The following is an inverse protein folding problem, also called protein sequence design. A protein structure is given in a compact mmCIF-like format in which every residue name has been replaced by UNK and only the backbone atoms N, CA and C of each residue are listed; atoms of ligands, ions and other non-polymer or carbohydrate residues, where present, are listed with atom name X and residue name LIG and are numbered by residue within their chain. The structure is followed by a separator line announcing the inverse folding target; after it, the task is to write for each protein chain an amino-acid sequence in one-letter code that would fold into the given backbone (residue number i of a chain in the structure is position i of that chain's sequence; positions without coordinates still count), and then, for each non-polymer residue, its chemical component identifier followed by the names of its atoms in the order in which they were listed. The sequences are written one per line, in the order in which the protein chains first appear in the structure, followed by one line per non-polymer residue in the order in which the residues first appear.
data_IF_606976063504
#
_entry.id   IF_606976063504
#
_cell.length_a   1.000
_cell.length_b   1.000
_cell.length_c   1.000
_cell.angle_alpha   90.00
_cell.angle_beta   90.00
_cell.angle_gamma   90.00
#
_symmetry.space_group_name_H-M   'P 1'
#
loop_
_entity.id
_entity.type
_entity.pdbx_description
1 polymer ?
#
# COMPACT_ATOMS: atom_id res chain seq x y z
N UNK A 1 -3.28 18.17 -19.77
CA UNK A 1 -4.12 17.35 -19.53
C UNK A 1 -4.55 16.48 -19.85
N UNK A 2 -5.68 15.84 -19.98
CA UNK A 2 -6.46 14.68 -20.51
C UNK A 2 -5.67 13.91 -21.75
N UNK A 3 -5.97 15.34 -22.69
CA UNK A 3 -5.34 14.55 -24.39
C UNK A 3 -3.76 14.81 -24.54
N UNK A 4 -2.94 14.66 -23.53
CA UNK A 4 -1.74 14.63 -23.37
C UNK A 4 -1.25 13.40 -23.44
N UNK A 5 -2.22 12.84 -22.59
CA UNK A 5 -1.87 11.19 -22.34
C UNK A 5 -2.82 9.96 -22.93
N UNK A 6 -3.48 10.52 -24.35
CA UNK A 6 -3.98 9.51 -25.48
C UNK A 6 -2.65 8.40 -25.72
N UNK A 7 -1.41 8.79 -25.55
CA UNK A 7 -0.77 7.29 -25.85
C UNK A 7 -0.88 5.78 -24.55
N UNK A 8 -1.57 6.55 -23.43
CA UNK A 8 -2.11 5.43 -22.87
C UNK A 8 -3.31 4.75 -23.07
N UNK A 9 -3.75 5.24 -24.34
CA UNK A 9 -5.08 4.52 -24.73
C UNK A 9 -4.23 3.82 -25.85
N UNK A 10 -3.45 4.07 -26.70
CA UNK A 10 -2.45 3.43 -27.74
C UNK A 10 -2.15 2.17 -26.99
N UNK A 11 -1.22 2.39 -25.73
CA UNK A 11 -0.80 1.09 -25.04
C UNK A 11 -1.52 0.32 -24.26
N UNK A 12 -2.85 0.90 -23.99
CA UNK A 12 -3.77 -0.29 -23.30
C UNK A 12 -4.72 -0.95 -24.26
N UNK A 13 -4.73 -1.00 -25.91
CA UNK A 13 -5.25 -1.31 -27.16
C UNK A 13 -4.42 -2.61 -27.31
N UNK A 14 -2.78 -2.26 -27.25
CA UNK A 14 -1.45 -2.89 -27.27
C UNK A 14 -1.42 -4.30 -26.38
N UNK A 15 -1.47 -3.66 -25.09
CA UNK A 15 -0.91 -4.23 -24.00
C UNK A 15 -1.50 -4.98 -22.45
N UNK A 16 -2.96 -4.25 -23.14
CA UNK A 16 -3.87 -4.64 -22.16
C UNK A 16 -5.33 -4.81 -22.97
N UNK A 17 -5.47 -5.44 -24.49
CA UNK A 17 -6.48 -5.67 -24.89
C UNK A 17 -8.00 -6.28 -24.49
N UNK A 18 -7.32 -7.18 -23.83
CA UNK A 18 -7.74 -8.16 -22.69
C UNK A 18 -9.12 -7.67 -21.72
N UNK A 19 -8.88 -6.26 -21.63
CA UNK A 19 -9.95 -5.94 -20.55
C UNK A 19 -11.16 -5.91 -21.60
N UNK A 20 -10.59 -4.81 -22.48
CA UNK A 20 -11.65 -3.87 -23.58
C UNK A 20 -12.64 -5.24 -24.55
N UNK A 21 -11.72 -6.70 -25.00
CA UNK A 21 -12.13 -7.76 -25.69
C UNK A 21 -12.96 -8.74 -24.38
N UNK A 22 -12.73 -8.46 -23.02
CA UNK A 22 -13.99 -9.36 -22.18
C UNK A 22 -14.59 -8.32 -21.93
N UNK A 23 -15.13 -6.97 -22.04
CA UNK A 23 -16.13 -5.75 -21.92
C UNK A 23 -15.67 -5.93 -19.99
N UNK A 24 -14.39 -5.50 -19.85
CA UNK A 24 -14.16 -5.09 -18.14
C UNK A 24 -13.81 -3.82 -17.92
N UNK A 25 -14.21 -3.09 -16.39
CA UNK A 25 -14.56 -2.47 -16.11
C UNK A 25 -13.09 -2.54 -14.81
N UNK A 26 -12.19 -2.26 -14.83
CA UNK A 26 -11.37 -2.42 -13.87
C UNK A 26 -10.59 -1.12 -13.10
N UNK A 27 -11.64 -0.87 -11.87
CA UNK A 27 -11.65 0.06 -10.79
C UNK A 27 -10.76 -0.70 -9.50
N UNK A 28 -10.09 -0.92 -9.42
CA UNK A 28 -9.56 -1.80 -7.89
C UNK A 28 -7.79 -1.44 -8.19
N UNK A 29 -7.37 -0.49 -8.81
CA UNK A 29 -5.99 -0.45 -8.76
C UNK A 29 -5.03 -0.60 -7.20
N UNK A 30 -5.59 -0.14 -6.71
CA UNK A 30 -5.11 0.28 -4.80
C UNK A 30 -4.69 -1.06 -4.47
N UNK A 31 -6.00 -1.98 -4.88
CA UNK A 31 -5.34 -3.74 -4.68
C UNK A 31 -4.38 -4.00 -5.14
N UNK A 32 -4.23 -4.04 -6.38
CA UNK A 32 -3.32 -4.32 -7.42
C UNK A 32 -3.32 -3.83 -9.07
N UNK A 33 -2.22 -3.58 -8.97
CA UNK A 33 -1.51 -3.26 -10.97
C UNK A 33 -2.15 -4.68 -11.85
N UNK A 34 -2.14 -3.93 -12.84
CA UNK A 34 -2.53 -4.95 -14.35
C UNK A 34 -1.20 -5.21 -14.97
N UNK A 35 -0.98 -6.44 -15.23
CA UNK A 35 0.39 -6.69 -16.22
C UNK A 35 0.32 -6.02 -17.53
N UNK A 36 1.39 -5.54 -18.17
CA UNK A 36 1.32 -5.44 -19.74
C UNK A 36 1.48 -7.01 -20.16
N UNK A 37 1.59 -7.37 -21.61
CA UNK A 37 1.70 -8.82 -22.11
C UNK A 37 2.87 -8.29 -22.59
N UNK A 38 3.76 -7.70 -23.07
CA UNK A 38 5.40 -7.41 -23.14
C UNK A 38 6.24 -8.14 -21.93
N UNK A 39 5.33 -7.98 -20.39
CA UNK A 39 6.55 -7.98 -19.21
C UNK A 39 6.05 -9.47 -19.15
N UNK A 40 4.92 -10.28 -19.53
CA UNK A 40 5.11 -12.10 -19.54
C UNK A 40 6.09 -12.27 -20.27
N UNK A 41 5.61 -11.91 -22.01
CA UNK A 41 6.93 -12.30 -22.76
C UNK A 41 8.27 -12.46 -22.82
N UNK A 42 8.82 -11.32 -22.38
CA UNK A 42 10.13 -10.73 -21.65
C UNK A 42 10.65 -11.93 -20.66
N UNK A 43 9.82 -11.99 -19.37
CA UNK A 43 10.05 -12.81 -18.67
C UNK A 43 10.36 -14.06 -19.19
N UNK A 44 9.47 -14.63 -19.78
CA UNK A 44 9.34 -16.20 -20.69
C UNK A 44 10.68 -16.33 -21.25
N UNK A 45 10.99 -15.19 -22.34
CA UNK A 45 12.23 -15.85 -23.06
C UNK A 45 13.54 -15.21 -22.85
N UNK A 46 13.24 -14.44 -21.52
CA UNK A 46 14.47 -15.07 -20.04
C UNK A 46 14.73 -16.34 -19.54
N UNK A 47 13.76 -17.10 -18.97
CA UNK A 47 13.67 -18.38 -18.25
C UNK A 47 14.07 -19.49 -19.58
N UNK A 48 13.85 -18.95 -20.84
CA UNK A 48 13.53 -19.90 -22.11
C UNK A 48 14.97 -19.96 -22.36
N UNK A 49 16.10 -18.82 -22.47
CA UNK A 49 17.16 -18.66 -22.85
C UNK A 49 18.41 -19.46 -22.06
N UNK A 50 17.98 -19.94 -20.75
CA UNK A 50 19.06 -19.70 -20.19
C UNK A 50 18.60 -20.68 -18.61
N UNK A 51 19.71 -21.44 -18.25
CA UNK A 51 19.54 -22.39 -17.15
C UNK A 51 20.29 -21.58 -16.28
N UNK A 52 19.04 -21.89 -14.92
CA UNK A 52 19.31 -20.78 -13.93
C UNK A 52 19.57 -21.94 -12.24
N UNK A 53 20.18 -21.85 -11.68
CA UNK A 53 20.78 -22.46 -10.32
C UNK A 53 20.60 -21.44 -8.98
N UNK A 54 20.07 -22.34 -7.92
CA UNK A 54 20.30 -21.45 -6.59
C UNK A 54 21.50 -20.47 -6.52
N UNK A 55 21.18 -19.16 -6.60
CA UNK A 55 22.58 -18.44 -6.01
C UNK A 55 23.21 -18.88 -4.92
N UNK A 56 23.26 -19.34 -4.09
CA UNK A 56 24.31 -19.17 -3.01
C UNK A 56 25.52 -19.99 -3.50
N UNK A 57 25.42 -20.21 -4.85
CA UNK A 57 26.55 -21.02 -4.96
C UNK A 57 27.45 -20.47 -5.98
N UNK A 58 29.15 -20.75 -6.01
CA UNK A 58 29.95 -20.40 -7.10
C UNK A 58 29.82 -21.07 -8.44
N UNK A 59 28.89 -22.13 -8.71
CA UNK A 59 29.00 -22.50 -10.44
C UNK A 59 28.01 -21.84 -11.17
N UNK A 60 28.14 -22.41 -12.42
CA UNK A 60 27.81 -21.04 -13.52
C UNK A 60 26.85 -20.74 -13.77
N UNK A 61 25.71 -21.80 -13.30
CA UNK A 61 23.97 -21.27 -13.08
C UNK A 61 23.92 -20.75 -11.74
N UNK A 62 24.23 -20.93 -10.24
CA UNK A 62 24.67 -19.89 -9.65
C UNK A 62 25.06 -18.74 -9.81
N UNK A 63 25.87 -18.05 -10.35
CA UNK A 63 26.43 -17.12 -11.06
C UNK A 63 25.35 -16.16 -11.96
N UNK A 64 24.94 -17.08 -12.87
CA UNK A 64 24.12 -16.63 -13.98
C UNK A 64 23.00 -15.34 -13.41
N UNK A 65 22.32 -16.91 -12.12
CA UNK A 65 21.23 -16.24 -11.37
C UNK A 65 21.56 -14.85 -10.54
N UNK A 66 22.98 -15.32 -9.71
CA UNK A 66 23.31 -13.95 -8.53
C UNK A 66 23.19 -12.78 -9.64
N UNK A 67 23.68 -12.69 -10.57
CA UNK A 67 23.68 -11.60 -11.76
C UNK A 67 22.42 -10.75 -12.02
N UNK A 68 21.37 -11.56 -12.58
CA UNK A 68 20.00 -11.19 -12.80
C UNK A 68 19.62 -10.67 -11.51
N UNK A 69 19.61 -10.91 -10.01
CA UNK A 69 19.08 -11.09 -9.00
C UNK A 69 19.88 -9.31 -8.23
N UNK A 70 21.06 -9.25 -8.60
CA UNK A 70 22.02 -7.93 -8.73
C UNK A 70 21.52 -7.34 -9.21
N UNK A 71 21.31 -7.46 -10.66
CA UNK A 71 20.73 -6.27 -11.67
C UNK A 71 19.49 -5.74 -11.15
N UNK A 72 18.58 -6.64 -10.79
CA UNK A 72 17.54 -6.45 -10.28
C UNK A 72 17.17 -5.07 -9.19
N UNK A 73 17.93 -6.01 -8.46
CA UNK A 73 18.47 -4.81 -6.57
C UNK A 73 19.06 -3.38 -7.07
N UNK A 74 19.82 -3.57 -7.82
CA UNK A 74 20.56 -2.06 -8.04
C UNK A 74 19.27 -1.54 -9.23
N UNK A 75 18.45 -2.06 -9.85
CA UNK A 75 17.35 -1.35 -10.84
C UNK A 75 16.34 -0.69 -9.76
N UNK A 76 15.95 -1.32 -8.46
CA UNK A 76 15.02 -0.82 -7.82
C UNK A 76 15.37 0.31 -7.22
N UNK A 77 17.27 0.11 -6.55
CA UNK A 77 17.91 1.38 -5.84
C UNK A 77 18.01 2.80 -7.47
N UNK A 78 17.88 2.41 -8.13
CA UNK A 78 18.05 3.13 -9.20
C UNK A 78 16.84 3.79 -9.90
N UNK A 79 15.81 3.54 -10.02
CA UNK A 79 14.24 3.86 -10.15
C UNK A 79 13.73 5.12 -8.83
N UNK A 80 13.88 4.40 -7.73
CA UNK A 80 14.11 5.35 -6.55
C UNK A 80 14.66 6.48 -6.07
N UNK A 81 15.88 6.77 -7.27
CA UNK A 81 17.17 7.28 -7.22
C UNK A 81 17.54 7.26 -5.28
N UNK A 82 17.78 5.64 -4.77
CA UNK A 82 18.46 5.56 -3.79
C UNK A 82 19.89 5.23 -3.84
N UNK A 83 20.40 6.62 -3.51
CA UNK A 83 21.69 5.80 -3.31
C UNK A 83 22.66 4.62 -3.05
N UNK A 84 23.40 3.77 -3.31
CA UNK A 84 24.07 2.59 -2.60
C UNK A 84 24.44 3.11 -1.22
N UNK A 85 24.89 4.06 -0.55
CA UNK A 85 25.83 4.51 0.16
C UNK A 85 24.94 5.05 1.02
N UNK A 86 23.46 5.50 0.91
CA UNK A 86 22.35 5.61 1.96
C UNK A 86 21.57 4.72 2.10
N UNK A 87 21.21 3.49 1.17
CA UNK A 87 20.03 2.81 1.12
C UNK A 87 20.02 1.32 0.64
N UNK A 88 19.92 0.72 1.30
CA UNK A 88 19.78 -1.02 0.59
C UNK A 88 18.51 -1.24 0.50
N UNK A 89 18.71 -2.54 -0.50
CA UNK A 89 17.21 -2.82 -0.94
C UNK A 89 17.24 -4.50 -0.56
N UNK A 90 16.16 -5.01 0.49
CA UNK A 90 16.26 -6.27 0.87
C UNK A 90 14.98 -6.81 0.09
N UNK A 91 15.03 -7.71 -0.23
CA UNK A 91 13.65 -8.06 -1.27
C UNK A 91 12.99 -9.00 -0.24
N UNK A 92 11.75 -9.24 0.01
CA UNK A 92 10.63 -9.50 0.96
C UNK A 92 9.67 -10.46 -0.53
N UNK A 93 8.36 -11.28 0.60
CA UNK A 93 7.59 -11.77 -0.37
C UNK A 93 6.59 -10.33 -0.87
N UNK A 94 6.35 -9.96 -0.40
CA UNK A 94 5.48 -8.88 -0.43
C UNK A 94 5.92 -7.63 0.79
N UNK A 95 5.37 -5.96 0.55
CA UNK A 95 5.51 -5.25 1.76
C UNK A 95 4.69 -6.02 2.65
N UNK A 96 3.61 -5.87 3.01
CA UNK A 96 3.43 -7.05 4.95
C UNK A 96 4.74 -7.68 5.59
N UNK A 97 5.45 -8.53 4.33
CA UNK A 97 6.91 -9.15 4.56
C UNK A 97 8.24 -7.85 5.46
N UNK A 98 7.97 -7.16 4.55
CA UNK A 98 8.96 -5.87 4.78
C UNK A 98 8.16 -5.07 5.79
N UNK A 99 7.41 -4.95 6.39
CA UNK A 99 6.41 -4.37 7.57
C UNK A 99 7.25 -5.27 8.61
N UNK A 100 6.86 -6.27 8.76
CA UNK A 100 7.09 -7.30 9.83
C UNK A 100 8.40 -7.48 9.80
N UNK A 101 9.13 -7.52 8.78
CA UNK A 101 10.53 -7.30 9.08
C UNK A 101 11.57 -6.33 9.90
N UNK A 102 10.94 -4.79 9.87
CA UNK A 102 10.81 -3.80 10.34
C UNK A 102 10.14 -4.11 12.41
N UNK A 103 8.99 -4.54 12.53
CA UNK A 103 8.25 -4.34 13.14
C UNK A 103 9.42 -5.42 14.54
N UNK A 104 9.32 -6.30 14.04
CA UNK A 104 10.24 -7.78 14.91
C UNK A 104 11.43 -7.51 15.05
N UNK A 105 12.32 -6.44 14.40
CA UNK A 105 13.75 -6.50 14.30
C UNK A 105 14.04 -4.83 15.18
N UNK A 106 12.69 -4.12 14.66
CA UNK A 106 13.00 -2.82 15.70
C UNK A 106 13.19 -2.63 17.23
N UNK A 107 14.49 -2.01 18.01
CA UNK A 107 14.41 -2.37 19.33
C UNK A 107 14.23 -1.49 19.73
N UNK A 108 12.76 -1.36 20.25
CA UNK A 108 11.89 -0.86 21.03
C UNK A 108 12.28 -1.41 22.44
N UNK A 109 12.01 -0.31 23.37
CA UNK A 109 11.82 -0.43 25.02
C UNK A 109 11.27 0.04 25.63
N UNK A 110 10.88 0.01 27.07
CA UNK A 110 10.20 0.45 27.76
C UNK A 110 10.42 1.98 27.62
N UNK A 111 9.73 2.81 27.59
CA UNK A 111 9.75 4.04 27.55
C UNK A 111 9.93 5.02 25.79
N UNK A 112 10.01 4.07 25.24
CA UNK A 112 9.80 4.30 23.28
C UNK A 112 8.40 4.51 22.81
N UNK A 113 8.38 4.69 21.68
CA UNK A 113 7.38 5.33 21.19
C UNK A 113 7.43 4.68 19.68
N UNK A 114 5.84 4.30 19.20
CA UNK A 114 5.04 3.82 17.70
C UNK A 114 4.14 4.98 17.82
N UNK A 115 4.63 6.09 17.27
CA UNK A 115 3.73 7.00 16.96
C UNK A 115 3.18 6.48 15.40
N UNK A 116 1.70 6.75 15.02
CA UNK A 116 1.65 6.26 13.66
C UNK A 116 0.04 7.04 13.30
N UNK A 117 -0.33 7.74 11.74
CA UNK A 117 -1.72 8.27 11.73
C UNK A 117 -2.80 6.85 11.55
N UNK A 118 -3.77 7.46 11.42
CA UNK A 118 -5.28 6.34 12.08
C UNK A 118 -5.66 5.56 11.03
N UNK A 119 -5.22 6.43 9.37
CA UNK A 119 -5.49 5.58 8.13
C UNK A 119 -4.53 5.00 7.59
N UNK A 120 -3.22 4.00 8.93
CA UNK A 120 -2.22 3.43 8.47
C UNK A 120 -3.42 1.39 7.77
N UNK A 121 -2.31 1.18 6.73
CA UNK A 121 -3.05 0.28 6.31
C UNK A 121 -2.68 -1.51 7.57
N UNK A 122 -3.62 -2.41 7.96
CA UNK A 122 -3.22 -3.39 8.70
C UNK A 122 -1.78 -4.12 9.23
N UNK A 123 -0.79 -3.89 8.03
CA UNK A 123 0.49 -4.67 8.22
C UNK A 123 1.36 -3.36 9.26
N UNK A 124 0.95 -2.17 9.09
CA UNK A 124 1.74 -1.14 9.78
C UNK A 124 0.89 -1.15 11.13
N UNK A 125 -0.15 -1.29 11.22
CA UNK A 125 -0.94 -1.33 12.45
C UNK A 125 -0.15 -2.23 13.40
N UNK A 126 -0.08 -3.57 12.77
CA UNK A 126 0.42 -4.66 13.63
C UNK A 126 1.71 -4.81 14.15
N UNK A 127 2.73 -3.67 13.98
CA UNK A 127 3.75 -3.50 14.42
C UNK A 127 3.98 -3.18 15.83
N UNK A 128 2.56 -2.60 15.87
CA UNK A 128 1.91 -1.92 17.63
C UNK A 128 2.53 -3.67 18.69
N UNK A 129 1.99 -4.56 18.35
CA UNK A 129 1.95 -5.40 18.80
C UNK A 129 3.87 -5.95 18.98
N UNK A 130 4.27 -5.42 18.37
CA UNK A 130 6.22 -5.89 18.44
C UNK A 130 6.58 -4.94 19.61
N UNK A 131 5.84 -3.62 19.12
CA UNK A 131 5.61 -2.25 20.05
C UNK A 131 5.99 -2.49 21.59
N UNK A 132 4.51 -3.27 21.44
CA UNK A 132 3.60 -3.20 23.00
C UNK A 132 4.53 -4.96 23.85
N UNK A 133 4.85 -5.19 22.90
CA UNK A 133 5.51 -7.10 23.46
C UNK A 133 6.98 -6.59 24.07
N UNK A 134 7.30 -5.29 23.50
CA UNK A 134 8.60 -4.79 23.78
C UNK A 134 8.50 -3.96 24.94
N UNK A 135 7.39 -3.24 25.71
CA UNK A 135 6.81 -2.17 26.54
C UNK A 135 7.06 -0.95 26.02
N UNK A 136 7.09 -0.56 24.76
CA UNK A 136 6.83 0.83 23.98
C UNK A 136 5.48 0.95 23.88
N UNK A 137 5.40 2.60 24.02
CA UNK A 137 4.13 3.14 24.22
C UNK A 137 3.74 3.13 22.57
N UNK A 138 2.40 2.66 22.28
CA UNK A 138 2.09 3.20 20.47
C UNK A 138 0.76 4.14 20.90
N UNK A 139 0.76 5.56 20.21
CA UNK A 139 -0.28 6.50 19.76
C UNK A 139 -0.35 6.44 18.09
N UNK A 140 -1.96 7.30 17.94
CA UNK A 140 -2.52 7.42 16.78
C UNK A 140 -2.72 8.63 16.84
N UNK A 141 -2.29 9.48 15.44
CA UNK A 141 -2.68 10.51 14.90
C UNK A 141 -4.03 10.84 14.36
N UNK A 142 -5.24 11.13 15.03
CA UNK A 142 -6.62 10.91 14.34
C UNK A 142 -6.40 11.68 12.83
N UNK A 143 -7.54 11.48 11.82
CA UNK A 143 -7.69 11.54 10.65
C UNK A 143 -9.45 12.63 10.99
N UNK A 144 -9.31 13.67 9.81
CA UNK A 144 -10.96 14.61 10.65
C UNK A 144 -11.55 14.39 9.22
N UNK A 145 -12.82 14.45 9.61
CA UNK A 145 -13.91 14.63 8.11
C UNK A 145 -14.10 16.19 8.18
N UNK A 146 -14.47 16.29 7.17
CA UNK A 146 -14.89 14.97 5.74
C UNK A 146 -13.58 14.48 5.18
N UNK A 147 -12.44 15.45 5.16
CA UNK A 147 -11.37 15.21 4.50
C UNK A 147 -10.39 14.06 4.83
N UNK A 148 -10.77 13.51 6.30
CA UNK A 148 -9.94 12.41 6.30
C UNK A 148 -8.37 12.71 6.00
N UNK A 149 -8.12 13.84 6.46
CA UNK A 149 -6.90 14.70 6.58
C UNK A 149 -6.35 14.24 8.18
N UNK A 150 -4.97 14.36 8.32
CA UNK A 150 -4.66 14.52 9.66
C UNK A 150 -4.04 15.79 9.84
N UNK A 151 -4.48 16.14 11.49
CA UNK A 151 -4.33 17.58 11.82
C UNK A 151 -2.78 17.69 11.94
N UNK A 152 -1.64 18.93 10.82
CA UNK A 152 -0.52 19.00 11.37
C UNK A 152 -0.16 19.33 12.77
N UNK A 153 -1.28 20.24 13.17
CA UNK A 153 -0.43 20.43 14.68
C UNK A 153 -0.58 19.80 15.41
N UNK A 154 -1.49 18.72 15.71
CA UNK A 154 -1.65 17.49 16.75
C UNK A 154 -0.60 16.65 15.94
N UNK A 155 -0.42 16.13 14.73
CA UNK A 155 0.85 15.49 14.80
C UNK A 155 2.54 15.98 14.79
N UNK A 156 2.47 17.66 14.68
CA UNK A 156 3.64 17.94 15.48
C UNK A 156 4.27 18.09 16.71
N UNK A 157 2.72 17.84 17.69
CA UNK A 157 2.69 18.16 19.19
C UNK A 157 3.23 16.49 19.85
N UNK A 158 2.65 15.75 18.33
CA UNK A 158 2.77 14.48 19.15
C UNK A 158 4.38 13.69 19.11
N UNK A 159 4.96 14.23 17.90
CA UNK A 159 6.18 14.61 17.70
C UNK A 159 7.40 14.64 18.69
N UNK A 160 6.77 15.80 19.35
CA UNK A 160 7.60 16.62 20.27
C UNK A 160 7.66 15.94 21.99
N UNK A 161 7.16 14.69 22.08
CA UNK A 161 6.72 13.64 23.15
C UNK A 161 7.10 12.90 23.58
N UNK A 162 8.82 12.86 22.53
CA UNK A 162 9.32 11.78 22.88
C UNK A 162 11.18 11.95 23.82
N UNK A 163 11.21 10.76 24.56
CA UNK A 163 12.64 10.72 25.70
C UNK A 163 14.01 10.93 24.24
N UNK A 164 14.38 11.63 24.71
CA UNK A 164 15.84 11.64 24.34
C UNK A 164 16.68 10.67 24.18
N UNK A 165 17.53 10.27 23.14
CA UNK A 165 18.03 8.57 22.70
C UNK A 165 17.22 7.38 23.03
N UNK A 166 16.10 7.77 22.76
CA UNK A 166 15.32 6.61 23.00
C UNK A 166 15.51 5.97 21.38
N UNK A 167 14.64 4.64 21.04
CA UNK A 167 14.25 4.27 19.83
C UNK A 167 12.82 4.46 19.26
N UNK A 168 12.33 5.67 18.91
CA UNK A 168 10.99 6.34 18.19
C UNK A 168 11.02 5.88 16.68
N UNK A 169 9.61 5.13 16.54
CA UNK A 169 9.13 4.88 15.45
C UNK A 169 7.65 5.72 14.64
N UNK A 170 8.28 6.43 13.64
CA UNK A 170 6.80 7.14 13.06
C UNK A 170 6.65 6.67 12.23
N UNK A 171 5.47 6.17 11.64
CA UNK A 171 5.07 5.32 10.65
C UNK A 171 3.83 6.09 9.76
N UNK A 172 3.66 6.44 8.93
CA UNK A 172 2.31 6.88 8.14
C UNK A 172 2.70 6.29 6.60
N UNK A 173 0.90 6.36 5.75
CA UNK A 173 1.15 6.42 4.33
C UNK A 173 1.49 7.60 3.86
N UNK A 174 1.96 7.44 2.73
CA UNK A 174 2.15 8.54 1.51
C UNK A 174 1.22 8.49 1.22
N UNK A 175 -0.29 7.84 0.83
CA UNK A 175 -1.28 7.94 0.41
C UNK A 175 -1.89 6.57 0.81
N UNK A 176 -3.19 7.84 1.92
CA UNK A 176 -4.00 6.45 2.59
C UNK A 176 -4.39 5.30 1.61
N UNK A 177 -4.75 4.26 1.89
CA UNK A 177 -5.44 3.26 0.74
C UNK A 177 -6.59 3.28 0.85
N UNK A 178 -7.61 4.08 1.84
CA UNK A 178 -9.13 3.78 2.08
C UNK A 178 -9.43 5.22 1.42
N UNK A 179 -8.37 6.86 1.73
CA UNK A 179 -9.48 7.90 1.63
C UNK A 179 -8.79 8.65 -0.10
N UNK A 180 -7.76 8.25 -0.19
CA UNK A 180 -6.97 8.69 -1.54
C UNK A 180 -6.15 10.08 -1.02
N UNK A 181 -6.01 10.09 0.23
CA UNK A 181 -5.52 11.35 1.04
C UNK A 181 -3.79 11.09 0.89
N UNK A 182 -3.24 12.01 0.30
CA UNK A 182 -1.81 12.19 0.19
C UNK A 182 -1.34 12.98 1.30
N UNK A 183 -0.30 12.33 2.10
CA UNK A 183 0.51 13.45 3.21
C UNK A 183 1.39 13.62 2.84
N UNK A 184 2.09 14.68 3.92
CA UNK A 184 2.75 15.38 3.63
C UNK A 184 4.08 14.76 3.23
N UNK A 185 5.16 14.82 2.47
CA UNK A 185 6.26 13.93 2.75
C UNK A 185 7.60 14.91 3.61
N UNK A 186 7.51 16.19 3.66
CA UNK A 186 7.79 16.98 4.36
C UNK A 186 8.09 16.58 6.66
N UNK A 187 6.94 15.58 6.48
CA UNK A 187 7.20 14.98 8.10
C UNK A 187 8.40 14.08 8.10
N UNK A 188 8.78 13.64 7.43
CA UNK A 188 10.05 12.52 7.04
C UNK A 188 10.93 13.16 8.11
N UNK A 189 11.35 15.00 7.32
CA UNK A 189 12.71 15.80 7.91
C UNK A 189 12.02 16.26 9.21
N UNK A 190 10.96 16.55 9.54
CA UNK A 190 10.68 16.83 10.81
C UNK A 190 10.39 15.91 11.79
N UNK A 191 9.95 14.71 11.29
CA UNK A 191 10.28 13.43 12.28
C UNK A 191 11.46 13.17 12.86
N UNK A 192 12.45 13.23 11.75
CA UNK A 192 13.71 12.93 11.79
C UNK A 192 14.61 13.99 13.10
N UNK A 193 14.13 15.60 12.64
CA UNK A 193 14.78 15.94 13.55
C UNK A 193 14.50 16.70 14.91
N UNK A 194 13.16 15.75 15.04
CA UNK A 194 12.65 15.04 16.71
C UNK A 194 13.40 14.03 17.60
N UNK A 195 14.19 13.17 16.56
CA UNK A 195 14.89 11.84 16.97
C UNK A 195 14.19 11.03 16.94
N UNK A 196 13.22 10.69 15.40
CA UNK A 196 11.86 9.69 15.05
C UNK A 196 13.26 9.18 13.77
N UNK A 197 12.97 7.93 13.79
CA UNK A 197 12.89 6.79 12.69
C UNK A 197 11.61 7.04 11.75
N UNK A 198 11.60 6.94 10.45
CA UNK A 198 10.76 6.74 9.62
C UNK A 198 10.18 5.97 8.81
N UNK A 199 9.26 5.42 8.99
CA UNK A 199 8.62 4.21 8.45
C UNK A 199 7.27 4.87 7.23
N UNK A 200 8.00 5.10 5.80
CA UNK A 200 6.95 5.56 5.23
C UNK A 200 6.13 4.34 3.94
N UNK A 201 5.25 4.12 4.58
CA UNK A 201 3.89 3.23 3.67
C UNK A 201 3.91 4.18 1.94
N UNK A 202 4.35 3.45 1.66
CA UNK A 202 4.42 3.93 0.38
C UNK A 202 4.07 2.68 -0.84
N UNK A 203 3.13 2.10 -0.66
CA UNK A 203 2.96 0.97 -1.42
C UNK A 203 1.46 1.13 -2.10
N UNK A 204 0.72 2.39 -1.59
CA UNK A 204 -0.55 3.06 -2.70
C UNK A 204 -0.11 3.88 -3.13
N UNK A 205 1.38 4.87 -3.36
CA UNK A 205 1.45 6.01 -3.60
C UNK A 205 2.82 5.40 -4.93
N UNK A 206 3.16 4.96 -5.31
CA UNK A 206 4.58 4.65 -6.12
C UNK A 206 4.01 4.02 -7.38
N UNK A 207 2.62 3.74 -7.62
CA UNK A 207 2.02 3.01 -8.39
C UNK A 207 1.70 4.23 -9.80
N UNK A 208 1.60 5.09 -9.13
CA UNK A 208 1.15 6.58 -9.93
C UNK A 208 2.13 7.99 -9.55
N UNK A 209 2.53 7.98 -8.49
CA UNK A 209 3.51 9.20 -8.19
C UNK A 209 4.74 8.78 -7.98
N UNK A 210 5.61 9.73 -7.87
CA UNK A 210 7.10 9.44 -8.08
C UNK A 210 7.49 9.31 -6.62
N UNK A 211 8.26 8.45 -6.16
CA UNK A 211 9.32 8.93 -4.62
C UNK A 211 10.65 8.84 -5.13
N UNK A 212 11.08 9.87 -4.74
CA UNK A 212 12.58 10.28 -5.18
C UNK A 212 13.30 10.53 -3.55
N UNK A 213 14.20 9.31 -3.61
CA UNK A 213 14.86 8.99 -2.37
C UNK A 213 16.20 9.95 -2.14
N UNK A 214 16.80 10.58 -3.45
CA UNK A 214 17.48 11.86 -2.99
C UNK A 214 16.64 13.08 -2.79
N UNK A 215 15.61 12.88 -2.32
CA UNK A 215 15.12 14.33 -2.11
C UNK A 215 14.55 13.78 -0.86
N UNK A 216 14.11 13.12 -0.68
CA UNK A 216 12.92 12.24 0.63
C UNK A 216 13.87 11.39 1.32
N UNK A 217 14.25 10.98 2.64
CA UNK A 217 15.22 10.33 3.14
C UNK A 217 14.15 9.50 4.53
N UNK A 218 13.22 8.95 3.99
CA UNK A 218 12.58 8.17 4.92
C UNK A 218 13.36 6.95 5.55
N UNK A 219 13.33 6.41 6.59
CA UNK A 219 14.36 5.40 7.44
C UNK A 219 13.82 3.84 6.41
N UNK A 220 12.67 3.47 6.28
CA UNK A 220 12.05 2.01 5.83
C UNK A 220 11.12 2.60 4.84
N UNK A 221 10.89 2.07 3.70
CA UNK A 221 9.83 2.23 2.93
C UNK A 221 9.91 0.85 2.42
N UNK A 222 8.68 0.22 2.73
CA UNK A 222 7.98 -1.03 2.23
C UNK A 222 7.07 -0.80 0.73
N UNK A 223 7.93 -1.80 0.22
CA UNK A 223 7.42 -1.65 -1.01
C UNK A 223 6.39 -3.21 -1.78
N UNK A 224 5.54 -3.13 -2.30
CA UNK A 224 4.84 -4.42 -3.20
C UNK A 224 4.70 -4.50 -4.97
N UNK A 225 5.94 -4.82 -5.55
CA UNK A 225 5.68 -4.96 -7.32
C UNK A 225 4.44 -4.97 -7.44
N UNK A 226 3.75 -5.82 -7.16
CA UNK A 226 2.78 -6.26 -8.17
C UNK A 226 1.40 -5.07 -7.83
N UNK A 227 1.30 -3.99 -7.28
CA UNK A 227 0.88 -2.83 -7.06
C UNK A 227 1.27 -1.82 -7.75
N UNK A 228 2.49 -1.95 -8.78
CA UNK A 228 2.88 -0.85 -9.45
C UNK A 228 2.68 -0.92 -10.78
N UNK A 229 3.00 -2.26 -11.23
CA UNK A 229 3.06 -3.01 -12.81
C UNK A 229 2.44 -4.37 -12.47
N UNK A 230 1.42 -4.61 -11.96
CA UNK A 230 0.87 -6.19 -11.95
C UNK A 230 1.24 -7.42 -11.56
N UNK A 231 2.48 -7.36 -12.19
CA UNK A 231 3.73 -8.97 -12.25
C UNK A 231 4.80 -8.94 -11.79
N UNK A 232 5.90 -9.26 -11.01
CA UNK A 232 5.09 -10.45 -10.63
C UNK A 232 4.26 -10.12 -9.21
N UNK A 233 3.75 -10.96 -8.45
CA UNK A 233 3.22 -11.16 -7.77
C UNK A 233 4.01 -12.09 -6.42
N UNK A 234 3.80 -12.17 -5.26
CA UNK A 234 4.79 -13.11 -4.29
C UNK A 234 6.24 -12.27 -3.86
N UNK A 235 6.72 -10.62 -4.65
CA UNK A 235 7.47 -10.43 -4.49
C UNK A 235 7.31 -8.55 -3.76
N UNK A 236 7.92 -8.51 -3.07
CA UNK A 236 8.11 -7.21 -2.47
C UNK A 236 9.91 -6.73 -2.13
N UNK A 237 9.79 -5.09 -1.78
CA UNK A 237 11.03 -5.10 -1.22
C UNK A 237 11.08 -4.27 0.36
N UNK A 238 11.62 -4.19 0.64
CA UNK A 238 12.46 -3.13 1.83
C UNK A 238 13.19 -2.64 1.24
N UNK A 239 13.10 -1.03 1.38
CA UNK A 239 14.31 0.17 1.18
C UNK A 239 14.43 0.64 2.40
N UNK A 240 15.48 0.09 2.88
CA UNK A 240 15.83 0.58 4.22
C UNK A 240 17.55 1.68 4.18
N UNK A 241 17.40 2.88 4.99
CA UNK A 241 18.87 3.64 5.40
C UNK A 241 19.38 2.53 6.12
N UNK A 242 20.85 2.33 5.56
CA UNK A 242 21.85 1.74 5.93
C UNK A 242 21.68 2.54 7.49
N UNK A 243 22.13 3.34 8.05
CA UNK A 243 22.53 3.77 9.67
C UNK A 243 20.68 3.55 10.39
N UNK A 244 19.90 3.18 9.70
CA UNK A 244 18.43 2.60 10.50
C UNK A 244 18.49 1.30 10.23
N UNK A 245 18.90 0.56 9.56
CA UNK A 245 19.20 -0.81 9.64
C UNK A 245 20.05 -1.17 10.38
N UNK A 246 21.75 -0.70 10.60
CA UNK A 246 22.45 -0.74 11.42
C UNK A 246 21.64 -0.96 13.10
N UNK A 247 20.41 0.02 13.17
CA UNK A 247 19.80 -0.22 14.62
C UNK A 247 18.87 -1.85 14.94
N UNK A 248 18.66 -2.03 13.55
CA UNK A 248 17.59 -3.42 13.64
C UNK A 248 18.65 -4.64 14.20
N UNK A 249 17.77 -5.55 15.18
CA UNK A 249 18.11 -6.64 16.27
C UNK A 249 17.24 -7.56 15.45
N UNK A 250 17.74 -8.68 14.50
CA UNK A 250 17.24 -9.47 14.35
C UNK A 250 16.60 -10.60 15.53
N UNK A 251 15.44 -10.80 15.67
CA UNK A 251 15.07 -11.68 16.85
C UNK A 251 15.71 -13.42 16.65
N UNK A 252 15.77 -13.82 15.19
CA UNK A 252 16.30 -15.36 15.12
C UNK A 252 17.33 -14.93 13.56
N UNK A 253 17.64 -16.17 13.41
CA UNK A 253 18.37 -16.66 12.13
C UNK A 253 17.80 -17.19 11.45
N UNK A 254 17.57 -17.16 10.13
CA UNK A 254 17.46 -18.19 8.88
C UNK A 254 19.05 -18.69 7.87
N UNK A 255 18.46 -19.51 7.28
CA UNK A 255 19.36 -19.74 6.24
C UNK A 255 19.31 -18.33 5.01
N UNK A 256 20.53 -18.31 4.46
CA UNK A 256 20.64 -17.32 3.74
C UNK A 256 21.79 -16.11 4.25
N UNK A 257 20.75 -16.11 5.64
CA UNK A 257 20.78 -14.37 6.89
C UNK A 257 22.00 -14.66 7.83
N UNK A 258 23.06 -15.87 7.53
CA UNK A 258 24.24 -15.91 8.81
C UNK A 258 24.94 -16.24 7.58
N UNK A 259 26.55 -15.79 8.29
CA UNK A 259 27.79 -15.98 8.06
C UNK A 259 28.51 -17.22 8.31
N UNK A 260 28.07 -17.62 9.91
CA UNK A 260 28.32 -18.78 10.07
C UNK A 260 27.25 -19.43 11.59
N UNK A 261 26.91 -20.23 11.71
CA UNK A 261 26.11 -21.04 13.29
C UNK A 261 26.99 -22.26 13.53
N UNK A 262 27.05 -22.42 14.55
CA UNK A 262 27.36 -23.77 15.42
C UNK A 262 26.16 -24.37 16.71
N UNK A 263 25.82 -25.40 16.06
CA UNK A 263 25.03 -25.94 17.13
C UNK A 263 25.48 -26.69 18.22
N UNK A 264 27.08 -26.80 18.16
CA UNK A 264 28.37 -27.63 19.07
C UNK A 264 28.42 -26.03 20.41
N UNK A 265 29.15 -25.19 19.23
CA UNK A 265 29.02 -23.66 20.64
C UNK A 265 28.10 -22.58 20.50
N UNK A 266 26.77 -23.19 20.17
CA UNK A 266 25.25 -22.51 20.26
C UNK A 266 26.00 -21.35 19.99
N UNK A 267 26.39 -20.55 18.95
CA UNK A 267 26.86 -19.39 18.26
C UNK A 267 26.24 -19.39 16.96
N UNK A 268 25.74 -18.05 16.44
CA UNK A 268 25.99 -17.88 15.07
C UNK A 268 26.55 -16.45 14.56
N UNK A 269 26.37 -16.12 14.01
CA UNK A 269 26.97 -14.35 13.06
C UNK A 269 25.90 -14.28 11.73
N UNK A 270 25.39 -12.93 11.84
CA UNK A 270 24.48 -12.43 10.97
C UNK A 270 25.33 -12.21 9.56
N UNK A 271 24.99 -12.55 8.44
CA UNK A 271 25.57 -11.62 7.30
C UNK A 271 26.27 -9.79 7.20
N UNK A 272 26.44 -9.59 6.29
CA UNK A 272 26.67 -8.24 6.46
C UNK A 272 25.24 -7.34 5.32
N UNK A 273 25.07 -6.38 5.77
CA UNK A 273 24.25 -5.63 4.64
C UNK A 273 22.56 -6.41 4.19
N UNK A 274 22.39 -6.27 3.42
CA UNK A 274 20.69 -7.29 2.81
C UNK A 274 20.39 -8.21 3.01
N UNK A 275 21.47 -9.29 2.99
CA UNK A 275 22.22 -10.77 3.31
C UNK A 275 21.39 -10.93 4.68
N UNK A 276 21.49 -10.17 5.65
CA UNK A 276 21.00 -10.35 7.09
C UNK A 276 19.77 -10.68 7.09
N UNK A 277 18.51 -9.87 6.25
CA UNK A 277 17.64 -9.45 6.34
C UNK A 277 16.49 -10.11 5.10
N UNK A 278 17.32 -11.22 4.18
CA UNK A 278 16.31 -12.14 3.29
C UNK A 278 16.79 -13.67 3.84
N UNK A 279 15.35 -13.47 4.12
CA UNK A 279 15.14 -15.10 4.47
C UNK A 279 14.66 -16.28 3.39
N UNK A 280 15.78 -16.92 3.82
CA UNK A 280 15.98 -18.31 2.84
C UNK A 280 16.15 -17.60 1.05
N UNK A 281 16.33 -19.12 0.61
CA UNK A 281 16.52 -18.80 -0.49
C UNK A 281 15.42 -17.48 -1.35
N UNK A 282 15.77 -16.28 -1.94
CA UNK A 282 15.23 -15.59 -2.42
C UNK A 282 14.45 -16.15 -3.77
N UNK A 283 13.78 -15.43 -4.45
CA UNK A 283 12.51 -16.20 -5.57
C UNK A 283 13.24 -15.27 -6.72
N UNK A 284 14.71 -16.08 -6.79
CA UNK A 284 15.37 -16.02 -7.97
C UNK A 284 15.27 -15.79 -9.20
N UNK A 285 14.13 -17.13 -9.38
CA UNK A 285 13.58 -16.99 -11.07
C UNK A 285 12.37 -15.50 -11.32
N UNK A 286 12.13 -15.67 -10.16
CA UNK A 286 10.85 -14.23 -10.64
C UNK A 286 11.41 -12.83 -10.21
N UNK A 287 12.95 -12.20 -9.86
CA UNK A 287 13.11 -11.27 -9.19
C UNK A 287 13.81 -10.42 -10.19
N UNK A 288 13.92 -11.11 -11.71
CA UNK A 288 14.46 -10.35 -12.85
C UNK A 288 13.03 -10.13 -13.58
N UNK A 289 11.93 -10.42 -13.36
CA UNK A 289 10.53 -9.88 -13.71
C UNK A 289 10.14 -8.59 -13.24
N UNK A 290 11.33 -8.46 -11.81
CA UNK A 290 10.97 -6.62 -11.44
C UNK A 290 11.55 -5.59 -11.99
N UNK A 291 12.73 -5.81 -12.48
CA UNK A 291 13.42 -4.87 -13.73
C UNK A 291 12.36 -4.59 -14.96
N UNK A 292 12.08 -5.73 -15.11
CA UNK A 292 11.32 -5.58 -17.03
C UNK A 292 9.74 -4.74 -16.51
N UNK A 293 9.14 -4.89 -15.21
CA UNK A 293 7.96 -4.18 -14.95
C UNK A 293 8.66 -2.71 -14.52
N UNK A 294 9.53 -2.18 -14.09
CA UNK A 294 9.95 -1.35 -13.83
C UNK A 294 10.10 -0.37 -14.70
N UNK A 295 11.24 -0.70 -15.79
CA UNK A 295 11.40 -0.18 -17.19
C UNK A 295 10.18 -0.30 -18.02
N UNK A 296 9.28 -1.33 -17.74
CA UNK A 296 8.05 -0.83 -18.52
C UNK A 296 7.52 0.55 -17.81
N UNK A 297 7.30 0.58 -16.80
CA UNK A 297 6.67 2.19 -16.20
C UNK A 297 7.72 3.22 -16.70
N UNK A 298 8.79 3.39 -16.13
CA UNK A 298 9.78 4.18 -16.91
C UNK A 298 9.53 4.64 -19.20
N UNK A 299 9.31 3.56 -19.45
CA UNK A 299 8.98 3.35 -20.55
C UNK A 299 7.39 4.30 -21.29
N UNK A 300 7.01 4.17 -20.05
CA UNK A 300 5.33 4.66 -20.57
C UNK A 300 5.42 6.06 -19.96
N UNK A 301 6.10 6.29 -18.67
CA UNK A 301 6.23 8.03 -17.92
C UNK A 301 5.35 7.67 -16.92
N UNK A 302 6.05 7.63 -15.78
CA UNK A 302 5.37 8.00 -14.46
C UNK A 302 4.14 9.36 -14.50
N UNK A 303 4.78 10.45 -14.52
CA UNK A 303 3.95 11.53 -14.61
C UNK A 303 2.96 11.69 -15.61
N UNK A 304 3.24 10.54 -16.92
CA UNK A 304 2.03 10.57 -17.69
C UNK A 304 0.56 9.98 -17.07
N UNK A 305 1.12 8.49 -16.60
CA UNK A 305 0.51 8.10 -15.62
C UNK A 305 -0.48 9.07 -14.22
N UNK A 306 0.44 9.88 -13.72
CA UNK A 306 -0.33 10.87 -12.61
C UNK A 306 -1.22 11.44 -13.53
N UNK A 307 -0.68 12.24 -14.64
CA UNK A 307 -1.58 13.09 -15.03
C UNK A 307 -3.08 12.35 -15.85
N UNK A 308 -2.85 11.73 -16.54
CA UNK A 308 -4.33 10.69 -16.61
C UNK A 308 -5.02 10.20 -15.23
N UNK A 309 -4.37 9.75 -14.31
CA UNK A 309 -5.25 9.32 -13.11
C UNK A 309 -6.25 10.96 -12.45
N UNK A 310 -5.14 12.12 -12.30
CA UNK A 310 -5.34 13.00 -11.94
C UNK A 310 -6.72 13.35 -12.30
N UNK A 311 -6.52 13.57 -13.87
CA UNK A 311 -7.41 14.31 -14.86
C UNK A 311 -9.03 13.45 -14.76
N UNK A 312 -8.98 12.06 -14.46
CA UNK A 312 -10.03 11.15 -14.50
C UNK A 312 -10.75 10.80 -12.93
N UNK A 313 -9.96 11.26 -12.11
CA UNK A 313 -10.35 10.96 -10.80
C UNK A 313 -10.88 12.38 -10.83
N UNK A 314 -10.89 13.87 -10.97
CA UNK A 314 -11.46 14.79 -11.16
C UNK A 314 -12.51 14.52 -11.94
N UNK A 315 -12.69 14.56 -12.81
CA UNK A 315 -13.79 13.80 -13.67
C UNK A 315 -15.29 13.10 -13.09
N UNK A 316 -14.47 11.96 -12.57
CA UNK A 316 -15.29 11.07 -11.44
C UNK A 316 -15.59 11.69 -10.30
N UNK A 317 -14.84 12.24 -9.37
CA UNK A 317 -15.61 13.36 -7.93
C UNK A 317 -16.51 14.13 -8.95
N UNK A 318 -16.49 14.72 -9.49
CA UNK A 318 -17.63 16.09 -10.38
C UNK A 318 -18.78 15.55 -10.70
N UNK A 319 -19.12 14.31 -11.57
CA UNK A 319 -20.10 13.81 -11.91
C UNK A 319 -20.59 13.11 -10.41
N UNK A 320 -20.09 12.16 -9.51
CA UNK A 320 -20.38 11.63 -8.60
C UNK A 320 -21.27 12.29 -7.47
N UNK A 321 -20.57 13.34 -7.50
CA UNK A 321 -20.85 14.14 -6.36
C UNK A 321 -22.22 14.87 -6.48
N UNK A 322 -22.74 15.27 -7.72
CA UNK A 322 -23.66 15.83 -8.67
C UNK A 322 -24.98 15.01 -8.48
N UNK A 323 -24.97 13.72 -8.00
CA UNK A 323 -25.73 12.73 -8.35
C UNK A 323 -26.81 12.67 -7.05
N UNK A 324 -28.07 13.19 -7.34
CA UNK A 324 -28.94 13.12 -6.57
C UNK A 324 -30.23 12.45 -6.62
N UNK A 325 -31.20 12.09 -5.74
CA UNK A 325 -32.73 11.44 -6.02
C UNK A 325 -33.43 12.88 -6.42
N UNK A 326 -34.69 12.23 -6.81
CA UNK A 326 -35.62 13.32 -6.72
C UNK A 326 -36.04 14.11 -5.81
N UNK A 327 -35.61 14.04 -4.57
CA UNK A 327 -35.95 14.60 -3.53
C UNK A 327 -35.04 15.57 -3.08
N UNK A 328 -33.80 15.37 -3.76
CA UNK A 328 -32.74 16.29 -3.37
C UNK A 328 -31.67 15.50 -2.58
N UNK A 329 -31.73 14.29 -2.03
CA UNK A 329 -31.04 13.87 -1.06
C UNK A 329 -29.99 13.28 -2.21
N UNK A 330 -28.19 13.30 -1.72
CA UNK A 330 -27.13 12.87 -2.39
C UNK A 330 -26.83 11.42 -2.28
N UNK A 331 -27.36 10.82 -3.19
CA UNK A 331 -26.84 9.45 -3.87
C UNK A 331 -25.60 8.60 -2.91
N UNK A 332 -24.82 9.45 -2.88
CA UNK A 332 -22.92 9.33 -3.05
C UNK A 332 -22.89 10.39 -1.51
N UNK A 333 -21.90 9.26 -0.88
CA UNK A 333 -21.24 9.83 0.66
C UNK A 333 -20.01 9.60 0.39
N UNK A 334 -19.16 10.31 0.00
CA UNK A 334 -17.66 10.33 -0.09
C UNK A 334 -17.03 10.06 1.01
N UNK A 335 -16.14 9.56 1.05
CA UNK A 335 -15.01 9.66 2.46
C UNK A 335 -13.31 9.81 2.04
N UNK A 336 -13.17 11.30 2.28
CA UNK A 336 -12.04 11.82 1.84
C UNK A 336 -11.89 13.16 1.10
N UNK A 337 -10.94 13.73 0.51
CA UNK A 337 -11.30 14.81 -0.06
C UNK A 337 -12.32 14.96 -1.49
N UNK A 338 -13.25 16.26 -1.52
CA UNK A 338 -13.95 16.63 -2.75
C UNK A 338 -13.22 17.18 -3.98
N UNK A 339 -11.96 17.77 -4.24
CA UNK A 339 -10.82 18.13 -4.49
C UNK A 339 -9.86 17.26 -4.81
N UNK A 340 -8.84 17.98 -5.34
CA UNK A 340 -7.77 17.57 -6.62
C UNK A 340 -6.77 17.32 -5.38
N UNK A 341 -6.28 18.68 -4.55
CA UNK A 341 -5.52 18.72 -3.73
C UNK A 341 -4.85 18.01 -2.90
N UNK A 342 -3.73 17.25 -2.96
CA UNK A 342 -2.73 16.54 -2.09
C UNK A 342 -3.76 15.07 -2.38
N UNK A 343 -4.49 14.39 -3.34
CA UNK A 343 -5.21 13.11 -3.26
C UNK A 343 -4.89 12.70 -4.70
N UNK A 344 -4.67 11.11 -4.55
CA UNK A 344 -4.76 10.24 -5.75
C UNK A 344 -5.53 9.64 -6.06
N UNK A 345 -5.12 8.33 -6.60
CA UNK A 345 -6.66 7.99 -7.69
C UNK A 345 -7.42 6.75 -6.77
N UNK A 346 -7.75 7.28 -5.50
CA UNK A 346 -8.27 6.40 -4.57
C UNK A 346 -9.59 7.13 -3.98
N UNK A 347 -10.90 6.45 -4.80
CA UNK A 347 -11.96 6.80 -3.76
C UNK A 347 -12.68 6.20 -3.34
N UNK A 348 -13.39 6.35 -1.93
CA UNK A 348 -13.98 5.34 -0.77
C UNK A 348 -15.45 6.22 -0.87
N UNK A 349 -16.63 5.65 -0.99
CA UNK A 349 -17.90 6.03 -0.91
C UNK A 349 -18.74 4.89 -0.03
N UNK A 350 -20.04 5.58 0.21
CA UNK A 350 -21.42 4.56 0.16
C UNK A 350 -22.48 5.64 -0.35
N UNK A 351 -23.55 4.61 -0.91
CA UNK A 351 -24.33 4.71 -1.15
C UNK A 351 -25.86 4.91 -0.33
N UNK A 352 -26.66 5.79 -0.96
CA UNK A 352 -27.63 5.91 0.09
C UNK A 352 -28.89 5.94 -1.25
N UNK A 353 -30.01 5.57 -0.27
CA UNK A 353 -31.58 5.30 -1.11
C UNK A 353 -31.84 6.86 -0.71
N UNK A 354 -32.84 7.33 -1.63
CA UNK A 354 -33.64 8.36 -1.58
C UNK A 354 -34.52 8.34 0.08
N UNK A 355 -34.55 7.72 1.02
CA UNK A 355 -35.06 8.08 2.03
C UNK A 355 -33.94 7.91 3.41
N UNK A 356 -32.70 8.31 2.56
CA UNK A 356 -31.59 8.37 3.45
C UNK A 356 -30.78 7.07 4.30
N UNK A 357 -31.75 5.65 3.94
CA UNK A 357 -31.28 4.40 3.89
C UNK A 357 -29.92 4.33 3.43
N UNK A 358 -28.75 3.61 4.57
CA UNK A 358 -27.23 3.05 3.36
C UNK A 358 -27.78 1.75 2.64
N UNK A 359 -27.51 1.80 1.47
CA UNK A 359 -27.19 0.96 0.65
C UNK A 359 -26.07 0.15 0.95
N UNK A 360 -26.33 -1.08 1.45
CA UNK A 360 -24.93 -2.25 1.90
C UNK A 360 -24.18 -2.32 0.68
N UNK A 361 -23.23 -2.62 1.05
CA UNK A 361 -21.90 -2.27 0.49
C UNK A 361 -21.63 -3.84 -0.59
N UNK A 362 -22.10 -4.70 0.04
CA UNK A 362 -22.10 -6.25 -0.72
C UNK A 362 -23.41 -6.15 -1.51
N UNK A 363 -24.37 -5.53 -1.62
CA UNK A 363 -25.46 -5.32 -2.84
C UNK A 363 -24.92 -4.46 -3.75
N UNK A 364 -24.10 -3.06 -3.51
CA UNK A 364 -23.43 -2.82 -4.57
C UNK A 364 -22.19 -3.72 -5.44
N UNK A 365 -21.69 -4.59 -4.68
CA UNK A 365 -21.06 -5.35 -5.08
C UNK A 365 -21.42 -6.68 -6.08
N UNK A 366 -22.51 -6.70 -5.53
CA UNK A 366 -23.20 -8.17 -6.63
C UNK A 366 -23.66 -7.07 -7.95
N UNK A 367 -24.11 -6.10 -7.49
CA UNK A 367 -24.36 -5.02 -8.89
C UNK A 367 -23.49 -5.07 -9.79
N UNK A 368 -22.21 -4.38 -9.29
CA UNK A 368 -21.08 -3.88 -10.09
C UNK A 368 -20.32 -5.14 -10.51
N UNK A 369 -20.65 -6.44 -10.03
CA UNK A 369 -20.38 -7.96 -10.63
C UNK A 369 -20.86 -8.31 -11.89
N UNK A 370 -22.07 -8.09 -11.66
CA UNK A 370 -23.31 -8.42 -12.78
C UNK A 370 -23.21 -7.31 -14.04
N UNK A 371 -22.70 -6.21 -13.64
CA UNK A 371 -21.82 -5.29 -14.49
C UNK A 371 -20.78 -5.65 -15.22
N UNK A 372 -19.93 -6.26 -14.81
CA UNK A 372 -18.67 -6.48 -15.18
C UNK A 372 -17.52 -5.74 -14.90
N UNK A 373 -17.57 -4.65 -13.71
CA UNK A 373 -16.69 -3.88 -12.95
C UNK A 373 -15.99 -4.51 -11.62
N UNK A 374 -15.17 -4.35 -11.87
CA UNK A 374 -14.26 -4.72 -10.60
C UNK A 374 -13.91 -3.72 -9.94
N UNK A 375 -14.30 -3.58 -8.53
CA UNK A 375 -14.29 -2.76 -7.21
C UNK A 375 -14.15 -3.47 -6.28
N UNK A 376 -13.91 -2.86 -4.82
CA UNK A 376 -13.50 -3.56 -3.75
C UNK A 376 -14.81 -3.11 -2.64
N UNK A 377 -15.05 -3.73 -1.79
CA UNK A 377 -15.68 -3.49 -0.73
C UNK A 377 -15.24 -3.92 0.80
N UNK A 378 -15.70 -3.32 1.45
CA UNK A 378 -15.10 -3.71 3.10
C UNK A 378 -14.09 -2.34 3.82
N UNK A 379 -13.35 -2.60 4.53
CA UNK A 379 -12.55 -1.67 5.07
C UNK A 379 -10.97 -1.81 4.31
N UNK A 380 -11.11 -2.53 3.53
CA UNK A 380 -9.72 -2.17 2.72
C UNK A 380 -8.43 -2.55 3.56
N UNK A 381 -8.52 -3.37 4.72
CA UNK A 381 -7.41 -3.08 6.00
C UNK A 381 -6.64 -2.26 5.78
N UNK A 382 -7.74 -1.01 6.00
CA UNK A 382 -7.65 0.31 6.64
C UNK A 382 -8.72 0.28 7.95
N UNK A 383 -8.64 -0.30 9.57
CA UNK A 383 -9.58 -0.15 9.70
C UNK A 383 -9.82 1.37 10.53
N UNK A 384 -8.54 1.89 11.02
CA UNK A 384 -8.98 3.71 11.54
C UNK A 384 -9.70 4.48 10.28
N UNK A 385 -9.29 3.85 9.24
CA UNK A 385 -10.11 5.04 7.84
C UNK A 385 -11.62 4.17 7.80
N UNK A 386 -12.16 2.92 8.34
CA UNK A 386 -13.09 2.24 8.30
C UNK A 386 -14.26 2.84 9.46
N UNK A 387 -13.59 2.97 10.52
CA UNK A 387 -14.16 2.97 11.97
C UNK A 387 -14.38 5.09 11.83
N UNK A 388 -13.84 5.73 11.38
CA UNK A 388 -13.50 7.10 11.37
C UNK A 388 -15.05 7.44 9.83
N UNK A 389 -14.82 6.40 8.70
CA UNK A 389 -16.09 6.68 7.55
C UNK A 389 -17.72 5.88 7.85
N UNK A 390 -17.32 5.38 9.20
CA UNK A 390 -18.42 4.82 9.69
C UNK A 390 -19.47 4.88 10.77
N UNK A 391 -18.36 6.00 11.82
CA UNK A 391 -18.93 6.87 12.68
C UNK A 391 -18.94 5.77 13.91
N UNK A 392 -17.80 4.65 14.09
CA UNK A 392 -17.96 3.62 14.91
C UNK A 392 -16.84 4.29 16.37
N UNK A 393 -17.53 4.75 17.17
CA UNK A 393 -16.81 5.05 18.53
C UNK A 393 -16.15 4.23 19.13
N UNK A 394 -14.80 4.84 19.70
CA UNK A 394 -13.98 3.68 20.72
C UNK A 394 -14.68 2.93 21.99
N UNK A 395 -15.80 3.39 22.19
CA UNK A 395 -16.61 3.42 23.17
C UNK A 395 -17.69 1.54 22.77
N UNK A 396 -17.91 1.77 21.66
CA UNK A 396 -18.89 0.72 20.74
C UNK A 396 -17.88 -0.44 20.54
N UNK A 397 -16.77 -0.32 20.03
CA UNK A 397 -16.26 -0.77 19.75
C UNK A 397 -15.41 -2.40 21.39
N UNK A 398 -15.14 -1.14 21.86
CA UNK A 398 -14.34 -1.67 23.29
C UNK A 398 -15.92 -2.76 24.01
N UNK A 399 -17.27 -1.87 24.22
CA UNK A 399 -18.42 -2.61 24.33
C UNK A 399 -17.93 -4.23 22.98
N UNK A 400 -18.63 -4.15 22.46
CA UNK A 400 -18.10 -5.37 21.10
C UNK A 400 -17.14 -6.20 21.84
N UNK A 401 -16.02 -5.62 21.72
CA UNK A 401 -14.86 -6.71 22.08
C UNK A 401 -14.43 -7.59 23.23
N UNK A 402 -15.15 -6.64 24.91
CA UNK A 402 -15.42 -7.33 25.59
C UNK A 402 -16.73 -8.57 25.58
N UNK A 403 -17.79 -8.61 24.73
CA UNK A 403 -18.56 -9.59 24.71
C UNK A 403 -17.42 -11.34 24.74
N UNK A 404 -17.93 -12.22 25.83
CA UNK A 404 -17.46 -13.58 26.33
C UNK A 404 -17.38 -14.45 24.99
N UNK A 405 -17.86 -14.21 24.16
CA UNK A 405 -18.49 -15.14 22.87
C UNK A 405 -17.28 -14.19 21.83
N UNK A 406 -16.65 -13.41 22.22
CA UNK A 406 -15.85 -12.91 20.82
C UNK A 406 -14.26 -12.13 21.28
N UNK A 407 -14.19 -13.45 22.37
CA UNK A 407 -12.72 -12.99 23.22
C UNK A 407 -11.74 -13.96 22.17
N UNK A 408 -11.85 -15.49 21.62
CA UNK A 408 -11.23 -15.95 21.11
C UNK A 408 -10.77 -15.77 19.49
N UNK A 409 -12.66 -15.22 18.78
CA UNK A 409 -13.17 -14.94 17.26
C UNK A 409 -14.15 -14.85 17.50
N UNK A 410 -13.86 -13.79 16.36
CA UNK A 410 -15.01 -12.44 15.75
C UNK A 410 -15.18 -12.56 14.16
N UNK A 411 -16.67 -13.02 14.26
CA UNK A 411 -17.13 -12.93 12.53
C UNK A 411 -17.47 -11.75 12.04
N UNK A 412 -17.67 -11.60 11.42
CA UNK A 412 -17.90 -9.90 10.09
C UNK A 412 -19.54 -9.93 10.88
N UNK A 413 -19.89 -10.89 10.95
CA UNK A 413 -21.50 -10.77 11.02
C UNK A 413 -21.41 -10.66 12.69
N UNK A 414 -21.03 -11.34 13.48
CA UNK A 414 -21.26 -11.07 14.71
C UNK A 414 -20.80 -9.73 14.71
N UNK A 415 -19.53 -8.95 14.04
CA UNK A 415 -19.14 -7.57 14.55
C UNK A 415 -20.21 -6.82 14.14
N UNK A 416 -21.13 -6.98 12.85
CA UNK A 416 -22.09 -6.38 12.28
C UNK A 416 -22.87 -6.11 12.84
N UNK A 417 -23.57 -6.99 14.15
CA UNK A 417 -24.41 -7.14 14.90
C UNK A 417 -24.63 -6.70 16.39
N UNK A 418 -23.05 -6.41 16.77
CA UNK A 418 -22.35 -5.92 17.86
C UNK A 418 -22.65 -4.17 17.77
N UNK A 419 -22.28 -4.14 16.28
CA UNK A 419 -22.42 -2.25 16.00
C UNK A 419 -23.62 -1.74 15.76
N UNK A 420 -24.71 -1.97 15.79
CA UNK A 420 -26.15 -1.89 15.76
C UNK A 420 -26.76 -1.65 14.84
N UNK A 421 -26.37 -2.78 13.40
CA UNK A 421 -26.31 -3.03 12.39
C UNK A 421 -25.63 -1.31 11.45
N UNK A 422 -24.79 -0.69 12.00
CA UNK A 422 -24.00 0.24 11.15
C UNK A 422 -23.51 0.07 10.23
N UNK A 423 -22.60 0.41 9.23
CA UNK A 423 -22.39 -0.13 7.48
C UNK A 423 -21.02 -0.83 8.12
N UNK A 424 -20.88 -2.20 8.34
CA UNK A 424 -19.17 -2.47 8.51
C UNK A 424 -18.22 -2.37 6.91
N UNK A 425 -18.43 -1.54 6.55
CA UNK A 425 -17.72 -1.46 4.78
C UNK A 425 -18.34 -0.24 4.20
N UNK A 426 -17.37 -0.18 2.72
CA UNK A 426 -17.67 1.02 2.17
C UNK A 426 -17.24 0.73 0.66
N UNK A 427 -17.44 1.11 -0.35
CA UNK A 427 -17.37 0.77 -1.61
C UNK A 427 -16.04 1.72 -1.94
N UNK A 428 -14.80 0.93 -2.60
CA UNK A 428 -13.56 1.64 -3.31
C UNK A 428 -13.45 1.31 -4.62
N UNK A 429 -13.35 2.24 -5.14
CA UNK A 429 -12.63 2.66 -6.85
C UNK A 429 -11.68 3.12 -6.58
N UNK A 430 -10.58 2.76 -7.80
CA UNK A 430 -9.35 3.56 -7.72
C UNK A 430 -8.52 3.33 -9.11
N UNK A 431 -8.11 4.39 -9.52
CA UNK A 431 -7.57 4.42 -10.90
C UNK A 431 -6.06 4.14 -11.04
N UNK A 432 -5.83 3.72 -12.28
CA UNK A 432 -4.23 3.23 -12.65
C UNK A 432 -3.85 3.46 -13.70
N UNK A 433 -2.64 2.64 -14.17
CA UNK A 433 -1.82 2.81 -15.56
C UNK A 433 -2.91 2.86 -16.38
N UNK A 434 -3.90 2.23 -17.01
CA UNK A 434 -4.45 1.80 -18.18
C UNK A 434 -5.83 2.72 -18.07
N UNK A 435 -6.34 2.73 -16.74
CA UNK A 435 -7.22 3.30 -16.89
C UNK A 435 -7.77 4.67 -17.83
N UNK A 436 -9.11 4.33 -18.55
CA UNK A 436 -9.66 5.57 -19.60
C UNK A 436 -10.88 5.84 -19.06
N UNK A 437 -11.30 6.91 -19.84
CA UNK A 437 -12.22 7.96 -19.89
C UNK A 437 -13.66 6.79 -19.75
N UNK A 438 -13.81 5.96 -20.63
CA UNK A 438 -14.57 4.55 -20.70
C UNK A 438 -15.13 4.08 -19.69
N UNK A 439 -13.98 3.91 -18.88
CA UNK A 439 -14.01 3.02 -17.28
C UNK A 439 -14.90 3.97 -16.09
N UNK A 440 -14.51 5.28 -16.10
CA UNK A 440 -14.85 6.02 -15.55
C UNK A 440 -16.18 6.44 -15.55
N UNK A 441 -16.66 6.69 -16.99
CA UNK A 441 -17.86 7.13 -17.70
C UNK A 441 -19.17 5.78 -17.23
N UNK A 442 -19.04 4.56 -17.35
CA UNK A 442 -19.19 3.48 -17.16
C UNK A 442 -19.53 3.11 -15.80
N UNK A 443 -18.49 3.77 -14.80
CA UNK A 443 -19.08 3.94 -13.81
C UNK A 443 -19.81 4.51 -12.73
N UNK A 444 -20.05 6.09 -13.59
CA UNK A 444 -21.03 7.04 -13.29
C UNK A 444 -22.18 6.45 -13.76
N UNK A 445 -22.51 6.04 -14.80
CA UNK A 445 -23.70 5.17 -15.30
C UNK A 445 -24.17 4.55 -14.41
N UNK A 446 -23.54 3.09 -13.73
CA UNK A 446 -23.70 2.43 -13.03
C UNK A 446 -24.21 3.01 -11.78
N UNK A 447 -23.89 4.05 -11.11
CA UNK A 447 -24.53 4.82 -10.55
C UNK A 447 -25.69 5.57 -10.05
N UNK A 448 -25.79 6.06 -11.81
CA UNK A 448 -26.65 6.74 -11.89
C UNK A 448 -27.88 5.97 -11.87
N UNK A 449 -27.68 4.75 -12.14
CA UNK A 449 -28.62 3.42 -12.18
C UNK A 449 -29.36 3.49 -10.77
N UNK A 450 -28.44 3.34 -9.59
CA UNK A 450 -29.24 3.24 -8.79
C UNK A 450 -29.96 4.47 -7.67
N UNK A 451 -30.05 5.25 -8.51
CA UNK A 451 -31.07 6.28 -8.17
C UNK A 451 -32.37 6.40 -8.43
N UNK A 452 -33.23 7.01 -7.11
CA UNK A 452 -34.60 6.72 -6.80
C UNK A 452 -34.82 5.10 -6.56
N UNK A 453 -34.05 4.09 -6.29
CA UNK A 453 -34.00 2.78 -5.93
C UNK A 453 -34.43 2.83 -4.46
#
# INVERSE_FOLDING_TARGET
GFLSTRSLDTLRNREYARLDDGNHTYLDYTGGGLYAMSQIRAHHALLADSVFGNPHSLNPTSIATTRLVEQARRYVAHYFNAAPEEYVVIFTPNASAALKLVGEAYPFEPGDHYLLTFDNHNSVNGIREFARGRGATTTYVPVELPDMRVDEVQLLDSLESVRPGGHHLFAYPAQSNFSGVQHSLNWIAQAQARGWDVLLDAAAFVATNRLDLSRWHPDFVPLSFYKMFGYPTGVGCLLARRVALARLRRPWFAGGTITVASVQGDRYYLAEGEAAFEDGTPNYLILPAIEIGLRHLEAVGLEMIHERVHCLTGWLLDNLLTLKHTNDQPLVRLYGPTGMKQRGGTLTMNFYRADGTLIDHRVIERQANQANISLRTGCFCNPGGGEIALGLSAGELAACFRQPTHQDRLTIDDFRLCIDGKGSGAVRVSLGLVSNFADVHRFVQFAQGLLNQ
#
